data_IF_809298431725
#
_entry.id   IF_809298431725
#
_cell.length_a   1.000
_cell.length_b   1.000
_cell.length_c   1.000
_cell.angle_alpha   90.00
_cell.angle_beta   90.00
_cell.angle_gamma   90.00
#
_symmetry.space_group_name_H-M   'P 1'
#
loop_
_entity.id
_entity.type
_entity.pdbx_description
1 polymer ?
#
# COMPACT_ATOMS: atom_id res chain seq x y z
N UNK A 1 15.22 12.64 -8.42
CA UNK A 1 14.09 13.04 -8.17
C UNK A 1 13.75 12.28 -7.04
N UNK A 2 13.88 11.98 -5.93
CA UNK A 2 13.21 11.06 -4.85
C UNK A 2 11.72 10.94 -5.03
N UNK A 3 10.94 10.22 -5.34
CA UNK A 3 9.28 9.87 -5.43
C UNK A 3 8.96 9.10 -3.70
N UNK A 4 8.29 9.86 -3.35
CA UNK A 4 8.11 9.06 -2.26
C UNK A 4 6.93 7.89 -2.59
N UNK A 5 7.23 7.05 -1.62
CA UNK A 5 6.33 5.80 -1.11
C UNK A 5 6.83 4.75 -0.25
N UNK A 6 5.35 4.83 0.00
CA UNK A 6 5.54 4.18 1.63
C UNK A 6 5.82 2.52 1.39
N UNK A 7 5.06 1.98 0.40
CA UNK A 7 5.69 0.42 0.19
C UNK A 7 6.89 0.46 -1.34
N UNK A 8 7.61 -0.35 -1.32
CA UNK A 8 8.72 -0.18 -2.27
C UNK A 8 8.48 -1.57 -2.97
N UNK A 9 8.22 -3.11 -2.39
CA UNK A 9 8.25 -4.02 -3.24
C UNK A 9 7.02 -4.60 -3.56
N UNK A 10 6.85 -4.06 -4.56
CA UNK A 10 5.22 -4.27 -5.27
C UNK A 10 5.80 -5.24 -6.89
N UNK A 11 3.98 -5.30 -7.51
CA UNK A 11 4.39 -6.38 -8.69
C UNK A 11 3.19 -6.19 -9.09
N UNK A 12 3.43 -5.37 -10.41
CA UNK A 12 2.04 -4.84 -11.41
C UNK A 12 1.74 -6.12 -12.64
N UNK A 13 2.18 -6.56 -13.44
CA UNK A 13 2.27 -7.43 -14.54
C UNK A 13 3.51 -8.09 -14.50
N UNK A 14 3.48 -9.77 -13.55
CA UNK A 14 4.74 -10.27 -13.78
C UNK A 14 4.91 -11.22 -15.32
N UNK A 15 3.64 -11.78 -15.57
CA UNK A 15 3.64 -11.85 -16.99
C UNK A 15 4.50 -11.36 -18.12
N UNK A 16 4.17 -10.27 -17.84
CA UNK A 16 4.68 -9.00 -19.15
C UNK A 16 6.00 -8.47 -18.34
N UNK A 17 6.66 -9.29 -17.67
CA UNK A 17 7.87 -8.56 -17.26
C UNK A 17 7.89 -7.22 -16.72
N UNK A 18 6.78 -6.91 -16.70
CA UNK A 18 6.48 -4.92 -16.16
C UNK A 18 5.97 -5.15 -15.01
N UNK A 19 6.64 -3.96 -14.37
CA UNK A 19 6.56 -3.01 -13.06
C UNK A 19 6.62 -4.16 -11.75
N UNK A 20 7.98 -5.11 -11.96
CA UNK A 20 8.78 -6.05 -11.20
C UNK A 20 9.24 -5.37 -10.11
N UNK A 21 9.28 -6.08 -8.84
CA UNK A 21 10.09 -4.88 -7.42
C UNK A 21 10.05 -3.50 -7.63
N UNK A 22 8.77 -2.94 -7.94
CA UNK A 22 8.60 -1.37 -7.82
C UNK A 22 7.97 -1.14 -7.08
N UNK A 23 7.58 0.37 -6.48
CA UNK A 23 6.40 0.99 -5.97
C UNK A 23 5.40 1.62 -6.88
N UNK A 24 4.59 0.52 -6.29
CA UNK A 24 3.20 0.99 -7.08
C UNK A 24 2.26 2.14 -6.11
N UNK A 25 1.73 2.76 -7.04
CA UNK A 25 0.64 4.19 -6.08
C UNK A 25 -0.30 3.53 -5.39
N UNK A 26 -0.58 2.72 -6.12
CA UNK A 26 -2.08 1.99 -5.54
C UNK A 26 -1.76 0.94 -4.24
N UNK A 27 -0.54 0.21 -4.43
CA UNK A 27 -0.54 -0.06 -3.42
C UNK A 27 -0.19 0.63 -2.22
N UNK A 28 0.21 2.05 -2.28
CA UNK A 28 0.72 2.96 -1.08
C UNK A 28 -0.97 3.62 -0.48
N UNK A 29 -2.21 3.85 -1.55
CA UNK A 29 -3.39 3.49 -1.16
C UNK A 29 -3.88 2.50 -0.24
N UNK A 30 -4.17 1.58 -0.79
CA UNK A 30 -4.79 0.65 -0.18
C UNK A 30 -4.25 0.66 1.26
N UNK A 31 -2.25 0.47 1.09
CA UNK A 31 -1.88 0.48 2.98
C UNK A 31 -2.41 1.25 3.43
N UNK A 32 -2.65 3.00 3.36
CA UNK A 32 -3.50 4.04 4.16
C UNK A 32 -4.48 3.41 4.30
N UNK A 33 -5.46 3.01 3.19
CA UNK A 33 -6.99 2.47 3.46
C UNK A 33 -7.11 1.98 4.67
N UNK A 34 -6.30 0.50 4.80
CA UNK A 34 -6.09 -0.52 5.48
C UNK A 34 -5.79 0.21 7.11
N UNK A 35 -4.54 0.97 7.23
CA UNK A 35 -4.35 1.50 8.43
C UNK A 35 -5.95 2.26 9.25
N UNK A 36 -6.02 3.29 8.37
CA UNK A 36 -7.10 3.84 8.82
C UNK A 36 -8.63 2.82 9.04
N UNK A 37 -8.93 1.82 8.27
CA UNK A 37 -9.69 0.96 8.96
C UNK A 37 -9.32 0.26 10.17
N UNK A 38 -8.26 -0.27 10.44
CA UNK A 38 -7.27 -0.74 11.72
C UNK A 38 -7.89 -0.16 12.77
N UNK A 39 -7.25 1.28 12.54
CA UNK A 39 -7.32 2.48 13.87
C UNK A 39 -8.79 2.46 14.28
N UNK A 40 -9.86 2.36 13.13
CA UNK A 40 -11.34 2.60 13.37
C UNK A 40 -11.72 1.41 14.50
N UNK A 41 -11.45 -0.13 13.91
CA UNK A 41 -11.71 -0.78 14.09
C UNK A 41 -11.17 -1.08 15.85
N UNK A 42 -9.87 -0.44 16.18
CA UNK A 42 -9.45 -0.33 17.44
C UNK A 42 -10.19 0.70 17.99
N UNK A 43 -10.40 1.52 17.81
CA UNK A 43 -11.17 2.60 18.55
C UNK A 43 -12.86 2.43 19.14
N UNK A 44 -13.28 1.78 17.91
CA UNK A 44 -14.56 1.01 17.92
C UNK A 44 -14.44 -0.17 19.62
N UNK A 45 -13.61 -0.79 19.88
CA UNK A 45 -13.40 -1.73 20.63
C UNK A 45 -13.56 -1.48 22.27
N UNK A 46 -12.43 -0.02 22.35
CA UNK A 46 -12.19 1.09 23.01
C UNK A 46 -13.76 1.86 24.13
N UNK A 47 -14.58 1.85 23.19
CA UNK A 47 -15.70 2.44 23.57
C UNK A 47 -16.90 1.09 24.44
#
# INVERSE_FOLDING_TARGET
MKRLFILKHSVGAFPANSEVDVPLIYADYYYVEAMIRLKNIYLRNLK
#
